data_IF_864693016885
#
_entry.id   IF_864693016885
#
_cell.length_a   1.000
_cell.length_b   1.000
_cell.length_c   1.000
_cell.angle_alpha   90.00
_cell.angle_beta   90.00
_cell.angle_gamma   90.00
#
_symmetry.space_group_name_H-M   'P 1'
#
loop_
_entity.id
_entity.type
_entity.pdbx_description
1 polymer ?
#
# COMPACT_ATOMS: atom_id res chain seq x y z
N UNK A 1 1.30 -42.87 -34.93
CA UNK A 1 1.58 -41.51 -34.50
C UNK A 1 2.95 -41.95 -33.50
N UNK A 2 4.16 -41.13 -33.88
CA UNK A 2 5.65 -41.74 -33.46
C UNK A 2 5.34 -41.23 -32.21
N UNK A 3 5.84 -41.87 -31.18
CA UNK A 3 5.76 -41.84 -29.49
C UNK A 3 6.57 -40.23 -29.86
N UNK A 4 7.60 -39.90 -30.35
CA UNK A 4 8.68 -38.66 -30.61
C UNK A 4 8.05 -37.91 -30.54
N UNK A 5 7.05 -37.90 -31.72
CA UNK A 5 6.21 -36.37 -32.14
C UNK A 5 5.60 -36.44 -30.52
N UNK A 6 4.88 -37.03 -30.17
CA UNK A 6 4.05 -37.16 -28.65
C UNK A 6 5.03 -36.01 -28.07
N UNK A 7 5.97 -36.47 -27.50
CA UNK A 7 6.87 -36.16 -26.62
C UNK A 7 7.78 -34.80 -27.18
N UNK A 8 7.43 -34.59 -28.49
CA UNK A 8 8.09 -33.30 -28.64
C UNK A 8 6.98 -32.18 -28.63
N UNK A 9 5.25 -32.46 -28.98
CA UNK A 9 4.52 -31.96 -28.75
C UNK A 9 3.94 -31.63 -27.02
N UNK A 10 4.27 -32.43 -26.51
CA UNK A 10 4.00 -32.06 -25.27
C UNK A 10 5.14 -31.14 -24.25
N UNK A 11 6.56 -31.41 -24.61
CA UNK A 11 7.27 -30.30 -24.72
C UNK A 11 7.05 -28.86 -25.35
N UNK A 12 6.48 -28.71 -26.32
CA UNK A 12 6.15 -27.75 -26.51
C UNK A 12 4.68 -26.77 -25.85
N UNK A 13 4.72 -27.69 -25.48
CA UNK A 13 3.59 -26.96 -24.58
C UNK A 13 3.22 -26.83 -23.31
N UNK A 14 4.58 -27.01 -22.81
CA UNK A 14 4.82 -26.88 -21.83
C UNK A 14 6.13 -25.61 -21.13
N UNK A 15 6.02 -24.86 -22.61
CA UNK A 15 7.20 -23.83 -22.80
C UNK A 15 5.78 -22.83 -22.44
N UNK A 16 5.14 -22.41 -21.41
CA UNK A 16 3.98 -21.73 -21.36
C UNK A 16 4.81 -20.48 -20.82
N UNK A 17 5.13 -19.34 -21.28
CA UNK A 17 4.29 -18.19 -21.08
C UNK A 17 4.41 -17.60 -19.05
N UNK A 18 5.70 -17.44 -19.14
CA UNK A 18 6.49 -16.54 -17.73
C UNK A 18 5.82 -15.24 -18.79
N UNK A 19 4.98 -14.62 -18.64
CA UNK A 19 4.33 -13.64 -18.75
C UNK A 19 5.27 -12.71 -17.37
N UNK A 20 6.09 -11.72 -17.77
CA UNK A 20 6.54 -11.39 -16.30
C UNK A 20 5.07 -10.64 -16.28
N UNK A 21 5.16 -11.03 -14.25
CA UNK A 21 3.92 -10.44 -13.89
C UNK A 21 3.83 -9.24 -14.02
N UNK A 22 3.22 -7.74 -14.51
CA UNK A 22 3.40 -6.86 -14.44
C UNK A 22 2.00 -5.93 -13.46
N UNK A 23 2.55 -5.08 -12.44
CA UNK A 23 1.75 -4.50 -11.58
C UNK A 23 0.91 -3.30 -12.24
N UNK A 24 0.08 -2.41 -12.70
CA UNK A 24 -0.70 -1.23 -12.94
C UNK A 24 -0.15 -0.26 -12.62
N UNK A 25 0.51 0.95 -12.77
CA UNK A 25 0.54 1.90 -12.36
C UNK A 25 -0.91 2.62 -11.67
N UNK A 26 -0.69 3.29 -10.73
CA UNK A 26 -2.02 3.87 -10.10
C UNK A 26 -2.92 4.56 -10.93
N UNK A 27 -1.74 5.52 -11.90
CA UNK A 27 -2.62 5.45 -13.09
C UNK A 27 -3.79 5.33 -14.01
N UNK A 28 -2.84 3.69 -14.25
CA UNK A 28 -3.76 3.12 -15.00
C UNK A 28 -4.27 2.31 -14.30
N UNK A 29 -4.22 2.23 -13.31
CA UNK A 29 -5.28 1.51 -12.17
C UNK A 29 -6.75 2.65 -12.39
N UNK A 30 -6.20 3.85 -11.64
CA UNK A 30 -7.36 4.94 -11.56
C UNK A 30 -7.76 5.12 -12.55
N UNK A 31 -7.83 4.86 -13.74
CA UNK A 31 -8.03 5.96 -15.27
C UNK A 31 -8.09 7.03 -15.24
N UNK A 32 -6.84 8.06 -14.52
CA UNK A 32 -6.79 8.99 -14.42
C UNK A 32 -5.08 9.19 -13.76
N UNK A 33 -4.40 10.77 -14.13
CA UNK A 33 -3.22 10.99 -13.49
C UNK A 33 -3.27 10.92 -11.85
N UNK A 34 -2.45 10.20 -11.12
CA UNK A 34 -2.37 10.52 -9.80
C UNK A 34 -1.85 11.50 -9.04
N UNK A 35 -3.04 12.33 -8.08
CA UNK A 35 -2.82 13.69 -7.34
C UNK A 35 -3.63 14.68 -8.88
N UNK A 36 -4.37 14.58 -9.84
CA UNK A 36 -5.09 15.14 -10.39
C UNK A 36 -6.73 15.55 -9.93
N UNK A 37 -6.89 14.56 -8.69
CA UNK A 37 -7.91 14.46 -8.33
C UNK A 37 -8.09 13.35 -6.80
N UNK A 38 -8.41 14.42 -5.95
CA UNK A 38 -8.03 13.16 -5.01
C UNK A 38 -8.80 12.17 -4.68
N UNK A 39 -8.39 10.33 -4.17
CA UNK A 39 -8.62 9.44 -4.62
C UNK A 39 -9.61 9.18 -3.33
N UNK A 40 -10.97 8.48 -3.46
CA UNK A 40 -11.57 8.11 -2.53
C UNK A 40 -11.20 6.78 -1.84
N UNK A 41 -11.31 6.68 -0.70
CA UNK A 41 -10.96 5.21 0.25
C UNK A 41 -10.86 4.18 -0.56
N UNK A 42 -12.15 3.83 -0.67
CA UNK A 42 -12.38 2.68 -1.57
C UNK A 42 -11.80 2.34 -2.71
N UNK A 43 -11.41 3.07 -3.19
CA UNK A 43 -9.91 3.13 -4.51
C UNK A 43 -8.64 2.76 -4.19
N UNK A 44 -7.96 3.09 -3.17
CA UNK A 44 -7.37 3.25 -2.50
C UNK A 44 -7.24 1.92 -1.80
N UNK A 45 -8.19 1.08 -1.43
CA UNK A 45 -8.50 -0.64 -0.81
C UNK A 45 -8.06 -1.20 -2.28
N UNK A 46 -9.19 -1.17 -3.38
CA UNK A 46 -9.06 -1.77 -4.36
C UNK A 46 -7.63 -1.93 -5.24
N UNK A 47 -6.90 -0.63 -5.00
CA UNK A 47 -5.26 -1.05 -5.74
C UNK A 47 -4.74 -2.11 -4.86
N UNK A 48 -4.96 -1.86 -3.68
CA UNK A 48 -3.75 -2.61 -2.70
C UNK A 48 -4.32 -4.28 -2.90
N UNK A 49 -5.79 -4.49 -2.75
CA UNK A 49 -6.03 -5.83 -3.33
C UNK A 49 -5.63 -6.28 -4.28
N UNK A 50 -5.47 -5.52 -6.09
CA UNK A 50 -5.19 -5.39 -7.10
C UNK A 50 -3.79 -5.64 -6.77
N UNK A 51 -2.89 -4.99 -6.23
CA UNK A 51 -1.80 -5.24 -6.16
C UNK A 51 -1.40 -6.65 -5.39
N UNK A 52 -1.48 -7.21 -4.68
CA UNK A 52 -1.65 -8.06 -3.99
C UNK A 52 -1.51 -9.63 -4.69
N UNK A 53 -2.85 -9.34 -5.52
CA UNK A 53 -3.04 -10.57 -6.64
C UNK A 53 -2.15 -10.31 -7.81
N UNK A 54 -2.15 -9.13 -8.09
CA UNK A 54 -0.92 -9.05 -9.06
C UNK A 54 0.76 -9.45 -8.81
N UNK A 55 1.12 -9.08 -7.87
CA UNK A 55 2.61 -9.44 -7.27
C UNK A 55 2.45 -10.03 -5.80
N UNK A 56 1.79 -11.44 -5.74
CA UNK A 56 1.50 -12.74 -4.90
C UNK A 56 3.05 -13.09 -3.84
N UNK A 57 4.01 -12.90 -5.02
CA UNK A 57 5.17 -13.60 -4.59
C UNK A 57 6.23 -12.22 -3.81
N UNK A 58 5.68 -11.19 -4.09
CA UNK A 58 6.58 -10.03 -3.37
C UNK A 58 5.49 -9.11 -2.08
N UNK A 59 4.76 -9.38 -2.08
CA UNK A 59 3.36 -8.70 -1.27
C UNK A 59 2.06 -9.41 -0.22
N UNK A 60 2.26 -9.25 0.85
CA UNK A 60 1.13 -10.05 1.30
C UNK A 60 0.39 -8.83 1.89
N UNK A 61 -1.57 -8.88 1.86
CA UNK A 61 -2.30 -7.70 2.73
C UNK A 61 -3.27 -8.56 4.10
N UNK A 62 -2.87 -7.78 4.64
CA UNK A 62 -4.00 -8.04 5.95
C UNK A 62 -4.91 -7.10 5.85
N UNK A 63 -5.85 -7.31 6.32
CA UNK A 63 -6.80 -6.24 7.08
C UNK A 63 -6.99 -6.54 8.55
N UNK A 64 -6.36 -5.38 9.23
CA UNK A 64 -6.49 -5.74 10.52
C UNK A 64 -7.68 -4.92 11.56
N UNK A 65 -8.33 -4.55 10.95
CA UNK A 65 -9.54 -4.00 11.58
C UNK A 65 -10.62 -3.20 10.42
N UNK A 66 -11.32 -2.56 11.09
CA UNK A 66 -12.31 -1.88 10.50
C UNK A 66 -12.21 -0.56 11.25
N UNK A 67 -12.60 0.83 10.59
CA UNK A 67 -12.88 2.07 11.23
C UNK A 67 -14.77 1.74 11.80
N UNK A 68 -14.68 2.94 12.22
CA UNK A 68 -16.51 2.74 13.01
C UNK A 68 -17.11 3.01 12.45
N UNK A 69 -16.91 3.53 11.12
CA UNK A 69 -17.95 3.73 9.84
C UNK A 69 -17.65 2.78 8.90
N UNK A 70 -17.31 1.53 9.25
CA UNK A 70 -16.70 0.35 8.43
C UNK A 70 -15.72 0.21 6.99
N UNK A 71 -15.05 0.97 7.50
CA UNK A 71 -13.98 1.22 6.44
C UNK A 71 -12.92 0.25 6.70
N UNK A 72 -12.05 -0.61 5.63
CA UNK A 72 -11.19 -1.41 6.01
C UNK A 72 -9.94 -0.98 6.41
N UNK A 73 -8.96 -1.19 7.15
CA UNK A 73 -7.76 -1.13 7.80
C UNK A 73 -6.99 -2.37 7.10
N UNK A 74 -5.99 -1.50 6.47
CA UNK A 74 -5.28 -2.38 5.71
C UNK A 74 -3.97 -2.40 6.18
N UNK A 75 -2.75 -3.76 6.16
CA UNK A 75 -1.58 -3.28 6.36
C UNK A 75 -0.86 -4.14 5.30
N UNK A 76 -0.10 -3.86 4.21
CA UNK A 76 0.61 -4.52 3.42
C UNK A 76 2.24 -4.85 3.82
N UNK A 77 2.57 -5.84 3.53
CA UNK A 77 3.79 -6.37 3.76
C UNK A 77 4.58 -6.55 2.17
N UNK A 78 5.43 -5.86 1.98
CA UNK A 78 6.41 -5.87 0.33
C UNK A 78 8.15 -6.19 1.07
N UNK A 79 8.30 -7.25 0.44
CA UNK A 79 9.83 -7.65 0.33
C UNK A 79 9.92 -8.31 -0.76
N UNK A 80 11.54 -8.64 -1.16
CA UNK A 80 11.82 -9.93 -2.03
C UNK A 80 11.01 -11.24 -1.75
N UNK A 81 11.23 -11.82 -3.00
CA UNK A 81 10.40 -13.20 -2.90
C UNK A 81 11.28 -14.01 -1.53
N UNK A 82 12.47 -14.04 -1.40
CA UNK A 82 13.03 -15.15 -0.29
C UNK A 82 12.88 -14.31 1.10
N UNK A 83 12.48 -13.20 1.31
CA UNK A 83 12.33 -12.25 2.52
C UNK A 83 10.79 -12.67 3.27
N UNK A 84 9.89 -12.31 1.81
CA UNK A 84 8.44 -12.40 1.97
C UNK A 84 8.37 -14.28 2.86
N UNK A 85 8.71 -15.08 2.16
CA UNK A 85 8.84 -16.98 2.32
C UNK A 85 9.25 -16.87 4.08
N UNK A 86 10.15 -15.81 4.33
CA UNK A 86 10.80 -15.96 5.86
C UNK A 86 10.20 -14.66 7.01
N UNK A 87 9.09 -14.32 6.74
CA UNK A 87 8.36 -12.54 6.94
C UNK A 87 8.37 -13.11 8.78
N UNK A 88 8.26 -14.40 8.86
CA UNK A 88 7.63 -14.74 10.74
C UNK A 88 8.81 -14.93 11.20
N UNK A 89 10.28 -15.23 10.72
CA UNK A 89 11.56 -15.74 11.04
C UNK A 89 12.12 -13.97 11.53
N UNK A 90 11.78 -13.23 10.37
CA UNK A 90 12.51 -11.92 10.51
C UNK A 90 12.07 -11.11 11.63
N UNK A 91 10.27 -11.00 11.98
CA UNK A 91 9.49 -10.68 12.46
C UNK A 91 10.29 -11.12 14.17
N UNK A 92 10.50 -12.29 14.54
CA UNK A 92 10.84 -13.53 15.43
C UNK A 92 12.63 -12.72 15.83
N UNK A 93 13.22 -12.49 14.74
CA UNK A 93 14.38 -11.83 14.98
C UNK A 93 14.42 -10.24 15.37
N UNK A 94 13.83 -9.39 14.41
CA UNK A 94 13.78 -8.45 15.17
C UNK A 94 12.98 -8.14 16.65
N UNK A 95 12.39 -8.97 17.11
CA UNK A 95 12.17 -8.82 18.72
C UNK A 95 13.07 -9.54 19.53
N UNK A 96 13.91 -10.24 18.88
CA UNK A 96 15.08 -10.83 19.58
C UNK A 96 16.19 -9.69 19.45
N UNK A 97 16.50 -9.15 18.71
CA UNK A 97 17.14 -7.94 18.60
C UNK A 97 16.76 -6.45 19.95
N UNK A 98 15.81 -6.39 19.93
CA UNK A 98 15.38 -5.53 20.66
C UNK A 98 15.01 -5.48 22.27
N UNK A 99 15.46 -7.02 22.66
CA UNK A 99 15.03 -7.66 23.52
C UNK A 99 13.85 -7.92 23.96
N UNK A 100 12.72 -7.92 23.26
CA UNK A 100 11.18 -8.42 23.77
C UNK A 100 11.04 -9.82 23.66
N UNK A 101 11.78 -10.50 22.59
CA UNK A 101 12.01 -11.78 22.50
C UNK A 101 13.56 -12.38 23.00
N UNK A 102 13.46 -12.78 24.27
CA UNK A 102 15.00 -13.58 25.04
C UNK A 102 14.81 -15.08 24.68
N UNK A 103 14.02 -16.08 24.00
CA UNK A 103 14.53 -17.42 23.65
C UNK A 103 15.99 -17.91 22.98
N UNK A 104 16.47 -16.90 22.10
CA UNK A 104 17.69 -16.81 21.51
C UNK A 104 18.65 -15.65 21.37
N UNK A 105 19.64 -15.71 21.23
CA UNK A 105 20.44 -14.43 20.75
C UNK A 105 19.66 -14.13 19.53
N UNK A 106 19.67 -12.82 18.88
CA UNK A 106 19.16 -11.89 17.74
C UNK A 106 20.00 -12.14 16.68
N UNK A 107 20.09 -12.27 15.51
CA UNK A 107 21.01 -11.90 14.36
C UNK A 107 20.70 -10.96 14.20
N UNK A 108 21.98 -9.99 14.29
CA UNK A 108 21.89 -8.80 13.03
C UNK A 108 22.21 -8.89 11.59
N UNK A 109 22.37 -9.83 10.88
CA UNK A 109 22.34 -9.73 9.49
C UNK A 109 20.72 -10.16 9.28
N UNK A 110 19.73 -9.41 9.83
CA UNK A 110 18.21 -9.57 9.32
C UNK A 110 18.14 -8.78 8.26
N UNK A 111 17.25 -8.76 8.15
CA UNK A 111 16.02 -7.51 7.21
C UNK A 111 15.83 -6.83 8.54
N UNK A 112 15.81 -5.29 8.11
CA UNK A 112 15.42 -4.20 8.65
C UNK A 112 13.89 -4.28 8.43
N UNK A 113 12.72 -3.94 9.38
CA UNK A 113 11.50 -3.68 9.35
C UNK A 113 11.48 -2.17 9.17
N UNK A 114 10.68 -1.89 7.77
CA UNK A 114 10.16 -0.74 7.85
C UNK A 114 8.90 -0.17 7.45
N UNK A 115 8.21 0.71 8.78
CA UNK A 115 7.21 0.76 8.65
C UNK A 115 6.62 2.27 8.42
N UNK A 116 5.64 2.38 6.77
CA UNK A 116 5.23 3.42 6.45
C UNK A 116 3.86 3.87 6.58
N UNK A 117 3.41 4.82 7.94
CA UNK A 117 1.92 4.90 7.86
C UNK A 117 1.58 6.48 7.21
N UNK A 118 0.73 6.30 6.19
CA UNK A 118 0.43 7.33 5.89
C UNK A 118 -1.02 7.66 6.29
N UNK A 119 -1.76 8.50 6.04
CA UNK A 119 -2.88 9.71 6.08
C UNK A 119 -3.38 9.52 7.27
N UNK A 120 -2.53 10.01 8.44
CA UNK A 120 -2.80 10.02 9.79
C UNK A 120 -3.93 11.27 10.36
N UNK A 121 -3.78 12.45 9.27
CA UNK A 121 -4.76 13.25 9.31
C UNK A 121 -5.58 13.24 7.43
N UNK A 122 -6.52 13.12 7.77
CA UNK A 122 -7.53 12.03 6.60
C UNK A 122 -7.75 13.41 5.31
N UNK A 123 -7.45 15.14 5.55
CA UNK A 123 -7.57 15.91 4.98
C UNK A 123 -6.03 16.41 4.62
N UNK A 124 -5.07 15.81 4.85
CA UNK A 124 -3.67 15.39 4.06
C UNK A 124 -3.94 14.56 3.05
N UNK A 125 -4.32 14.72 2.15
CA UNK A 125 -4.89 13.45 0.98
C UNK A 125 -3.74 13.34 -0.05
N UNK A 126 -2.79 13.88 -0.21
CA UNK A 126 -1.79 13.62 -0.59
C UNK A 126 -0.96 12.46 -0.04
N UNK A 127 -1.03 12.18 1.21
CA UNK A 127 -0.42 11.13 1.55
C UNK A 127 -0.92 9.49 1.24
N UNK A 128 -2.03 9.29 1.12
CA UNK A 128 -2.67 8.19 0.44
C UNK A 128 -2.11 7.94 -1.33
N UNK A 129 -2.10 9.03 -1.96
CA UNK A 129 -1.93 9.25 -3.08
C UNK A 129 -0.48 8.68 -3.08
N UNK A 130 0.61 8.98 -2.05
CA UNK A 130 1.93 8.41 -2.46
C UNK A 130 2.19 7.34 -1.68
N UNK A 131 0.99 6.94 -0.84
CA UNK A 131 1.55 5.45 -0.07
C UNK A 131 1.23 4.52 -1.50
N UNK A 132 0.14 4.97 -2.83
CA UNK A 132 -0.22 3.75 -3.82
C UNK A 132 1.26 3.93 -4.25
N UNK A 133 1.61 5.06 -4.96
CA UNK A 133 2.69 5.41 -5.84
C UNK A 133 4.20 4.43 -5.28
N UNK A 134 4.12 4.83 -3.77
CA UNK A 134 5.44 4.22 -3.09
C UNK A 134 5.13 2.55 -3.42
N UNK A 135 4.12 1.88 -2.98
CA UNK A 135 3.82 0.26 -3.13
C UNK A 135 3.77 0.32 -4.77
N UNK A 136 3.41 0.51 -5.28
CA UNK A 136 4.24 0.60 -6.92
C UNK A 136 5.50 0.96 -7.47
N UNK A 137 5.86 1.77 -6.72
CA UNK A 137 8.01 1.94 -6.91
C UNK A 137 8.10 0.25 -6.68
N UNK A 138 8.13 -0.06 -5.07
CA UNK A 138 8.52 -1.11 -4.74
C UNK A 138 8.29 -2.60 -5.28
N UNK A 139 7.25 -2.66 -6.12
CA UNK A 139 6.76 -4.17 -6.72
C UNK A 139 7.19 -3.62 -7.75
N UNK A 140 7.37 -2.54 -8.93
CA UNK A 140 7.46 -2.62 -9.98
C UNK A 140 8.80 -3.22 -10.07
N UNK A 141 9.13 -4.25 -11.41
CA UNK A 141 10.73 -5.37 -11.73
C UNK A 141 11.26 -4.14 -12.63
N UNK A 142 10.78 -3.42 -13.05
CA UNK A 142 11.61 -2.46 -13.62
C UNK A 142 12.51 -1.44 -13.07
N UNK A 143 12.08 -1.27 -11.82
CA UNK A 143 13.02 -0.28 -10.49
C UNK A 143 14.38 -1.64 -9.82
N UNK A 144 15.17 -0.88 -10.46
CA UNK A 144 16.43 -2.30 -9.90
C UNK A 144 17.26 -1.69 -8.69
N UNK A 145 16.75 -0.15 -8.30
CA UNK A 145 16.82 0.49 -6.44
C UNK A 145 16.22 -0.38 -5.44
N UNK A 146 14.72 -0.13 -5.91
CA UNK A 146 14.05 -0.85 -4.96
C UNK A 146 14.01 -2.50 -5.20
N UNK A 147 14.53 -3.34 -6.05
CA UNK A 147 15.39 -4.26 -5.63
C UNK A 147 16.11 -4.94 -4.52
N UNK A 148 16.90 -3.76 -4.93
CA UNK A 148 18.22 -3.52 -4.04
C UNK A 148 17.96 -3.87 -2.44
N UNK A 149 16.91 -2.58 -2.26
CA UNK A 149 16.39 -2.15 -1.11
C UNK A 149 15.75 -3.38 -0.52
N UNK A 150 14.71 -3.73 -1.14
CA UNK A 150 14.44 -5.23 -0.66
C UNK A 150 14.89 -6.94 -0.21
N UNK A 151 16.52 -6.67 -0.25
CA UNK A 151 16.81 -7.54 -0.17
C UNK A 151 17.13 -7.87 1.85
N UNK A 152 17.41 -6.35 1.84
CA UNK A 152 17.73 -6.11 3.19
C UNK A 152 16.26 -5.16 4.00
N UNK A 153 15.55 -5.63 3.50
CA UNK A 153 14.17 -4.83 3.87
C UNK A 153 13.17 -4.74 3.99
N UNK A 154 12.27 -5.55 4.61
CA UNK A 154 10.81 -5.58 4.59
C UNK A 154 10.28 -4.56 5.15
N UNK A 155 9.42 -4.07 3.88
CA UNK A 155 8.50 -2.66 4.11
C UNK A 155 7.32 -3.03 4.48
N UNK A 156 6.36 -2.15 5.58
CA UNK A 156 4.84 -2.45 5.50
C UNK A 156 4.67 -0.79 5.13
N UNK A 157 3.01 -0.91 4.62
CA UNK A 157 2.37 0.03 4.26
C UNK A 157 1.14 -0.24 4.75
N UNK A 158 0.81 1.22 5.96
CA UNK A 158 -0.54 1.78 6.12
C UNK A 158 -1.13 2.73 5.33
N UNK A 159 -1.64 2.21 4.12
CA UNK A 159 -1.81 3.20 3.35
C UNK A 159 -3.19 4.26 3.96
N UNK A 160 -3.87 4.53 4.73
CA UNK A 160 -4.58 5.13 5.24
C UNK A 160 -5.03 4.94 6.86
N UNK A 161 -4.18 5.48 7.86
CA UNK A 161 -4.85 5.13 8.83
C UNK A 161 -6.15 5.68 9.14
N UNK A 162 -6.74 7.01 8.78
CA UNK A 162 -7.83 7.77 9.33
C UNK A 162 -8.58 7.73 7.86
N UNK A 163 -9.30 6.75 7.70
CA UNK A 163 -10.18 6.84 6.21
C UNK A 163 -11.35 7.28 6.04
N UNK A 164 -12.12 7.44 7.34
CA UNK A 164 -12.88 8.22 7.86
C UNK A 164 -12.91 9.75 8.02
N UNK A 165 -11.79 10.10 8.38
CA UNK A 165 -11.77 11.47 7.98
C UNK A 165 -11.30 12.28 6.90
N UNK A 166 -10.66 11.22 6.25
CA UNK A 166 -10.06 10.88 4.53
C UNK A 166 -11.27 10.93 3.62
N UNK A 167 -12.29 10.10 3.57
CA UNK A 167 -13.35 10.07 3.06
C UNK A 167 -14.54 11.59 3.33
N UNK A 168 -14.25 11.98 4.20
CA UNK A 168 -15.22 12.96 4.56
C UNK A 168 -14.88 14.52 3.93
N UNK A 169 -13.43 14.42 4.01
CA UNK A 169 -12.80 15.28 3.20
C UNK A 169 -12.56 15.30 1.62
N UNK A 170 -12.21 14.16 1.40
CA UNK A 170 -12.30 14.22 -0.37
C UNK A 170 -13.31 13.93 -0.59
N UNK A 171 -14.65 13.44 -0.22
CA UNK A 171 -15.85 13.41 -0.68
C UNK A 171 -16.62 15.10 -0.86
N UNK A 172 -16.17 15.79 0.22
CA UNK A 172 -16.65 16.89 0.18
C UNK A 172 -16.08 17.85 -0.60
N UNK A 173 -14.61 17.77 -0.81
CA UNK A 173 -13.91 18.50 -1.73
C UNK A 173 -14.26 18.17 -3.30
N UNK A 174 -14.23 16.87 -3.51
CA UNK A 174 -14.78 16.79 -5.18
C UNK A 174 -15.76 17.02 -5.56
N UNK A 175 -17.02 17.77 -4.22
CA UNK A 175 -17.99 18.00 -4.68
C UNK A 175 -17.97 19.67 -4.97
N UNK A 176 -17.34 20.43 -4.40
CA UNK A 176 -16.94 21.78 -3.80
C UNK A 176 -16.18 22.37 -5.23
N UNK A 177 -14.51 21.42 -5.74
CA UNK A 177 -14.12 21.77 -6.61
C UNK A 177 -14.43 22.42 -8.23
N UNK A 178 -14.06 23.30 -8.52
CA UNK A 178 -14.79 23.57 -10.48
C UNK A 178 -13.98 22.68 -10.91
N UNK A 179 -13.79 22.84 -12.31
CA UNK A 179 -13.44 22.01 -13.42
C UNK A 179 -11.39 22.43 -13.40
N UNK A 180 -11.67 23.89 -13.04
CA UNK A 180 -9.64 24.50 -12.17
C UNK A 180 -10.20 24.58 -11.15
N UNK A 181 -8.86 24.72 -10.36
CA UNK A 181 -9.03 24.74 -9.27
C UNK A 181 -8.38 26.67 -8.81
N UNK A 182 -9.36 26.69 -8.01
CA UNK A 182 -9.32 28.08 -7.70
C UNK A 182 -8.42 28.55 -6.79
N UNK A 183 -7.61 29.60 -6.78
CA UNK A 183 -6.73 30.11 -6.09
C UNK A 183 -7.28 30.61 -4.93
N UNK A 184 -8.25 31.07 -4.93
CA UNK A 184 -9.00 32.27 -3.97
C UNK A 184 -9.29 31.57 -2.89
N UNK A 185 -9.10 32.17 -1.91
CA UNK A 185 -8.96 31.44 -0.16
C UNK A 185 -10.50 31.38 0.02
N UNK A 186 -10.90 32.94 -0.34
CA UNK A 186 -12.74 32.76 -0.16
C UNK A 186 -13.22 31.64 -0.74
N UNK A 187 -12.84 31.06 -1.72
CA UNK A 187 -13.79 30.05 -2.68
C UNK A 187 -13.91 29.08 -1.64
N UNK A 188 -15.61 28.03 -2.22
CA UNK A 188 -16.07 27.17 -1.51
C UNK A 188 -15.28 26.20 -1.41
N UNK A 189 -14.11 25.71 -2.14
CA UNK A 189 -12.93 24.45 -2.11
C UNK A 189 -12.24 25.20 -1.16
N UNK A 190 -11.82 25.75 -0.25
CA UNK A 190 -10.85 26.02 0.86
C UNK A 190 -11.80 26.41 2.04
N UNK A 191 -13.27 26.17 1.86
CA UNK A 191 -13.56 26.33 3.20
C UNK A 191 -14.28 24.59 3.75
N UNK A 192 -13.46 23.71 4.43
CA UNK A 192 -13.75 22.81 4.62
C UNK A 192 -14.47 22.88 5.67
N UNK A 193 -15.90 22.16 5.98
CA UNK A 193 -16.88 22.18 6.95
C UNK A 193 -16.39 21.66 8.32
N UNK A 194 -17.06 21.69 9.48
CA UNK A 194 -16.76 20.94 10.19
C UNK A 194 -17.75 19.82 10.63
N UNK A 195 -17.75 18.16 10.86
CA UNK A 195 -16.11 18.19 11.63
C UNK A 195 -15.09 17.90 10.03
N UNK A 196 -13.83 18.82 10.42
CA UNK A 196 -13.14 18.38 9.48
C UNK A 196 -12.52 16.71 9.09
N UNK A 197 -11.67 16.76 8.28
CA UNK A 197 -11.50 15.59 7.81
C UNK A 197 -9.93 15.22 8.58
N UNK A 198 -9.68 16.13 9.22
CA UNK A 198 -8.44 15.74 10.38
C UNK A 198 -8.26 14.93 11.55
N UNK A 199 -9.63 14.90 12.06
CA UNK A 199 -9.97 13.97 13.07
C UNK A 199 -10.80 12.40 12.46
N UNK A 200 -10.45 11.40 13.11
CA UNK A 200 -11.21 10.96 12.55
C UNK A 200 -12.97 10.60 13.16
N UNK A 201 -13.76 9.36 12.98
CA UNK A 201 -15.13 9.52 13.47
C UNK A 201 -15.50 10.18 14.78
N UNK A 202 -14.94 10.19 15.66
CA UNK A 202 -15.05 10.59 17.05
C UNK A 202 -14.37 12.40 17.48
N UNK A 203 -14.23 12.27 16.27
CA UNK A 203 -13.05 13.94 16.68
C UNK A 203 -12.32 13.62 17.21
N UNK A 204 -11.26 12.63 17.38
CA UNK A 204 -10.35 13.13 17.89
C UNK A 204 -8.91 12.95 17.36
N UNK A 205 -7.43 13.45 17.41
CA UNK A 205 -6.77 14.18 16.62
C UNK A 205 -5.42 12.75 17.04
N UNK A 206 -5.49 11.92 15.80
CA UNK A 206 -4.82 10.49 15.46
C UNK A 206 -3.20 11.09 16.06
N UNK A 207 -3.25 12.05 15.58
CA UNK A 207 -1.16 12.54 15.94
C UNK A 207 -1.65 13.13 17.45
N UNK A 208 -2.19 12.98 18.13
CA UNK A 208 -1.84 13.27 19.62
C UNK A 208 -2.39 11.80 20.42
N UNK A 209 -1.88 10.67 19.79
CA UNK A 209 -2.49 9.66 20.94
C UNK A 209 -1.54 8.23 20.25
N UNK A 210 -0.82 8.82 20.15
CA UNK A 210 1.30 7.61 19.64
C UNK A 210 1.57 7.10 20.90
N UNK A 211 1.12 8.03 22.22
CA UNK A 211 2.17 7.46 23.67
C UNK A 211 1.30 6.24 24.42
#
# INVERSE_FOLDING_TARGET
>A
MNKKIVVFLFLICTAYFSFAQTIKSPDEFLGYPLGSKYTPHHKIVSYFKYAVSAMPQMMKLDEYGQTNEGRPLLLAYIASVENLAKLEDIRKNNLRLTGILTDQPGNVNTPAIVWLSYNVHGNETSSSEAAMKTLYELLNPANSKTKEWLKNTVVLIDPCINPDGRDRYVNWFNQMVGKNANPDRQSREHMEPWPGGRVNHYNFDLNRDWA
#
